data_IF_074502780836
#
_entry.id   IF_074502780836
#
_cell.length_a   1.000
_cell.length_b   1.000
_cell.length_c   1.000
_cell.angle_alpha   90.00
_cell.angle_beta   90.00
_cell.angle_gamma   90.00
#
_symmetry.space_group_name_H-M   'P 1'
#
loop_
_entity.id
_entity.type
_entity.pdbx_description
1 polymer ?
2 non-polymer ?
#
# COMPACT_ATOMS: atom_id res chain seq x y z
N UNK A 1 12.76 -12.35 -5.31
CA UNK A 1 12.35 -11.05 -4.86
C UNK A 1 11.48 -11.13 -3.63
N UNK A 2 10.41 -10.34 -3.62
CA UNK A 2 9.48 -10.33 -2.51
C UNK A 2 8.09 -10.71 -3.00
N UNK A 3 7.09 -10.55 -2.14
CA UNK A 3 5.72 -10.82 -2.54
C UNK A 3 4.86 -9.64 -2.13
N UNK A 4 3.85 -9.38 -2.92
CA UNK A 4 3.00 -8.23 -2.76
C UNK A 4 2.29 -8.26 -1.42
N UNK A 5 2.24 -7.12 -0.77
CA UNK A 5 1.45 -6.97 0.44
C UNK A 5 -0.04 -7.08 0.15
N UNK A 6 -0.40 -7.02 -1.13
CA UNK A 6 -1.78 -7.19 -1.55
C UNK A 6 -1.95 -8.53 -2.27
N UNK A 7 -1.14 -8.73 -3.31
CA UNK A 7 -1.20 -9.96 -4.10
C UNK A 7 -0.61 -11.14 -3.35
N UNK A 8 -0.89 -12.32 -3.87
CA UNK A 8 -0.18 -13.53 -3.49
C UNK A 8 0.90 -13.77 -4.52
N UNK A 9 1.07 -12.76 -5.37
CA UNK A 9 2.03 -12.78 -6.45
C UNK A 9 3.32 -12.14 -5.98
N UNK A 10 4.36 -12.28 -6.78
CA UNK A 10 5.67 -11.75 -6.43
C UNK A 10 5.83 -10.29 -6.82
N UNK A 11 6.58 -9.56 -6.02
CA UNK A 11 6.93 -8.18 -6.32
C UNK A 11 8.41 -8.11 -6.68
N UNK A 12 8.73 -7.37 -7.72
CA UNK A 12 10.11 -7.25 -8.14
C UNK A 12 10.51 -5.80 -8.08
N UNK A 13 11.76 -5.52 -8.38
CA UNK A 13 12.23 -4.15 -8.42
C UNK A 13 11.48 -3.38 -9.53
N UNK A 14 10.89 -4.14 -10.45
CA UNK A 14 10.12 -3.57 -11.55
C UNK A 14 9.07 -2.58 -11.07
N UNK A 15 8.31 -2.97 -10.05
CA UNK A 15 7.30 -2.09 -9.50
C UNK A 15 7.22 -2.22 -7.98
N UNK A 16 8.37 -2.21 -7.34
CA UNK A 16 8.43 -2.36 -5.89
C UNK A 16 8.36 -1.02 -5.19
N UNK A 17 7.30 -0.81 -4.43
CA UNK A 17 7.24 0.27 -3.47
C UNK A 17 7.34 -0.31 -2.07
N UNK A 18 8.37 0.07 -1.35
CA UNK A 18 8.57 -0.42 0.00
C UNK A 18 7.92 0.51 1.01
N UNK A 19 6.77 0.11 1.51
CA UNK A 19 6.05 0.89 2.50
C UNK A 19 6.15 0.20 3.85
N UNK A 20 6.62 0.93 4.85
CA UNK A 20 6.82 0.41 6.21
C UNK A 20 7.91 -0.66 6.22
N UNK A 21 7.58 -1.84 5.72
CA UNK A 21 8.53 -2.93 5.66
C UNK A 21 8.06 -4.02 4.73
N UNK A 22 7.17 -3.67 3.82
CA UNK A 22 6.59 -4.63 2.90
C UNK A 22 6.65 -4.10 1.47
N UNK A 23 6.97 -4.98 0.54
CA UNK A 23 7.02 -4.60 -0.87
C UNK A 23 5.63 -4.68 -1.50
N UNK A 24 5.18 -3.56 -2.03
CA UNK A 24 3.89 -3.49 -2.72
C UNK A 24 4.12 -3.19 -4.18
N UNK A 25 3.25 -3.71 -5.04
CA UNK A 25 3.28 -3.33 -6.44
C UNK A 25 2.88 -1.88 -6.57
N UNK A 26 3.46 -1.17 -7.54
CA UNK A 26 3.04 0.19 -7.83
C UNK A 26 1.56 0.20 -8.20
N UNK A 27 1.10 -0.91 -8.76
CA UNK A 27 -0.29 -1.07 -9.12
C UNK A 27 -1.15 -1.49 -7.93
N UNK A 28 -0.52 -1.74 -6.79
CA UNK A 28 -1.23 -2.19 -5.59
C UNK A 28 -0.94 -1.28 -4.40
N UNK A 29 -0.25 -0.18 -4.65
CA UNK A 29 0.17 0.71 -3.58
C UNK A 29 -0.95 1.64 -3.13
N UNK A 30 -2.05 1.62 -3.86
CA UNK A 30 -3.16 2.50 -3.54
C UNK A 30 -4.06 1.89 -2.48
N UNK A 31 -5.04 2.67 -2.02
CA UNK A 31 -5.81 2.34 -0.83
C UNK A 31 -6.40 0.94 -0.87
N UNK A 32 -6.12 0.20 0.19
CA UNK A 32 -6.63 -1.15 0.37
C UNK A 32 -8.11 -1.14 0.74
N UNK A 33 -8.56 -0.04 1.32
CA UNK A 33 -9.93 0.05 1.84
C UNK A 33 -10.94 0.45 0.77
N UNK A 34 -10.68 1.55 0.07
CA UNK A 34 -11.54 1.92 -1.05
C UNK A 34 -10.88 1.52 -2.36
N UNK A 35 -10.05 2.41 -2.89
CA UNK A 35 -9.20 2.12 -4.03
C UNK A 35 -8.46 3.37 -4.50
N UNK A 36 -8.56 4.45 -3.73
CA UNK A 36 -7.94 5.72 -4.08
C UNK A 36 -6.43 5.58 -4.26
N UNK A 37 -5.89 6.22 -5.29
CA UNK A 37 -4.46 6.21 -5.55
C UNK A 37 -3.72 7.10 -4.57
N UNK A 38 -2.83 6.50 -3.78
CA UNK A 38 -2.08 7.23 -2.76
C UNK A 38 -0.75 7.76 -3.28
N UNK A 39 -0.30 8.84 -2.67
CA UNK A 39 1.01 9.41 -2.97
C UNK A 39 1.88 9.32 -1.71
N UNK A 40 3.19 9.53 -1.87
CA UNK A 40 4.15 9.36 -0.78
C UNK A 40 3.70 9.99 0.54
N UNK A 41 3.16 11.21 0.47
CA UNK A 41 2.84 11.94 1.69
C UNK A 41 1.35 11.85 2.04
N UNK A 42 0.55 11.28 1.15
CA UNK A 42 -0.89 11.24 1.37
C UNK A 42 -1.35 9.89 1.92
N UNK A 43 -0.53 8.86 1.75
CA UNK A 43 -0.84 7.54 2.29
C UNK A 43 -0.70 7.52 3.80
N UNK A 44 -1.70 6.97 4.48
CA UNK A 44 -1.66 6.83 5.92
C UNK A 44 -1.44 5.39 6.30
N UNK A 45 -0.24 5.10 6.80
CA UNK A 45 0.10 3.76 7.22
C UNK A 45 0.18 3.67 8.74
N UNK A 46 -0.41 2.61 9.29
CA UNK A 46 -0.37 2.37 10.72
C UNK A 46 -0.15 0.90 10.99
N UNK A 47 0.96 0.59 11.66
CA UNK A 47 1.34 -0.77 12.03
C UNK A 47 1.66 -1.61 10.79
N UNK A 48 0.63 -2.14 10.15
CA UNK A 48 0.81 -2.95 8.96
C UNK A 48 -0.21 -2.58 7.89
N UNK A 49 -1.04 -1.58 8.17
CA UNK A 49 -2.11 -1.22 7.27
C UNK A 49 -1.84 0.12 6.60
N UNK A 50 -2.20 0.21 5.32
CA UNK A 50 -2.02 1.43 4.53
C UNK A 50 -3.32 1.78 3.81
N UNK A 51 -3.81 3.00 4.00
CA UNK A 51 -5.04 3.45 3.37
C UNK A 51 -4.94 4.93 3.01
N UNK A 52 -5.96 5.43 2.32
CA UNK A 52 -6.09 6.85 2.08
C UNK A 52 -6.55 7.53 3.37
N UNK A 53 -6.48 8.85 3.40
CA UNK A 53 -6.86 9.61 4.59
C UNK A 53 -8.37 9.56 4.82
N UNK A 54 -9.11 9.10 3.81
CA UNK A 54 -10.55 8.99 3.92
C UNK A 54 -10.94 7.75 4.72
N UNK A 55 -10.39 6.61 4.32
CA UNK A 55 -10.66 5.36 5.02
C UNK A 55 -9.97 5.35 6.39
N UNK A 56 -8.81 6.00 6.45
CA UNK A 56 -8.12 6.18 7.72
C UNK A 56 -9.00 6.99 8.67
N UNK A 57 -9.62 8.03 8.14
CA UNK A 57 -10.53 8.86 8.91
C UNK A 57 -11.89 8.20 9.09
N UNK A 58 -12.09 7.08 8.41
CA UNK A 58 -13.29 6.27 8.59
C UNK A 58 -13.09 5.30 9.73
N UNK A 59 -12.04 4.49 9.64
CA UNK A 59 -11.76 3.48 10.66
C UNK A 59 -11.30 4.11 11.96
N UNK A 60 -10.40 5.08 11.86
CA UNK A 60 -9.89 5.77 13.04
C UNK A 60 -10.62 7.10 13.21
X LIG B 1 -9.51 4.72 0.97
X LIG C 1 0.31 -6.64 -6.26
#
# INVERSE_FOLDING_TARGET
GAKCGACEKTVYHAEEIQCNGRSFHKTCFHCMACRKALDSTTVAAHESEIYCKVCYGRRY
ZN ZN
ZN ZN
#
